data_IF_220748636152
#
_entry.id   IF_220748636152
#
_cell.length_a   1.000
_cell.length_b   1.000
_cell.length_c   1.000
_cell.angle_alpha   90.00
_cell.angle_beta   90.00
_cell.angle_gamma   90.00
#
_symmetry.space_group_name_H-M   'P 1'
#
loop_
_entity.id
_entity.type
_entity.pdbx_description
1 polymer ?
#
# COMPACT_ATOMS: atom_id res chain seq x y z
N UNK A 1 10.78 -5.61 5.85
CA UNK A 1 10.97 -4.55 5.19
C UNK A 1 11.69 -3.90 4.29
N UNK A 2 11.64 -3.42 3.56
CA UNK A 2 12.14 -3.74 1.72
C UNK A 2 12.52 -1.81 1.52
N UNK A 3 14.04 -1.91 1.38
CA UNK A 3 14.32 -0.04 0.62
C UNK A 3 15.37 -0.75 -0.58
N UNK A 4 14.47 0.48 -1.59
CA UNK A 4 15.21 0.65 -2.56
C UNK A 4 16.32 1.78 -2.71
N UNK A 5 17.07 1.10 -3.57
CA UNK A 5 18.51 1.70 -3.73
C UNK A 5 18.77 2.03 -5.30
N UNK A 6 18.67 3.40 -4.94
CA UNK A 6 19.16 3.90 -6.85
C UNK A 6 20.90 3.35 -7.17
N UNK A 7 20.33 2.96 -8.91
CA UNK A 7 21.81 2.57 -9.51
C UNK A 7 23.06 2.59 -8.97
N UNK A 8 23.50 4.49 -8.73
CA UNK A 8 24.83 4.67 -8.85
C UNK A 8 26.15 4.96 -7.82
N UNK A 9 25.73 4.77 -6.40
CA UNK A 9 26.34 4.87 -5.56
C UNK A 9 26.74 4.09 -4.23
N UNK A 10 25.82 2.54 -4.41
CA UNK A 10 25.73 1.88 -3.57
C UNK A 10 27.09 0.55 -3.73
N UNK A 11 27.76 0.37 -3.20
CA UNK A 11 28.80 -1.16 -3.65
C UNK A 11 28.00 -2.79 -2.47
N UNK A 12 27.83 -3.43 -3.36
CA UNK A 12 27.19 -5.05 -3.12
C UNK A 12 28.37 -6.20 -3.21
N UNK A 13 28.04 -6.50 -1.71
CA UNK A 13 29.10 -8.08 -2.21
C UNK A 13 28.58 -9.14 -1.46
N UNK A 14 28.83 -9.71 -2.48
CA UNK A 14 28.24 -11.34 -2.51
C UNK A 14 29.43 -12.32 -2.90
N UNK A 15 29.58 -13.04 -1.76
CA UNK A 15 30.63 -14.16 -1.89
C UNK A 15 32.36 -13.60 -2.29
N UNK A 16 32.36 -12.34 -1.69
CA UNK A 16 33.89 -11.69 -1.88
C UNK A 16 33.61 -10.96 -3.18
N UNK A 17 32.88 -11.06 -3.76
CA UNK A 17 32.78 -10.52 -5.48
C UNK A 17 32.16 -8.83 -4.50
N UNK A 18 32.74 -7.61 -5.01
CA UNK A 18 32.12 -6.57 -4.70
C UNK A 18 31.77 -5.52 -5.93
N UNK A 19 30.35 -5.55 -6.22
CA UNK A 19 30.12 -5.00 -7.77
C UNK A 19 29.13 -4.05 -7.04
N UNK A 20 29.21 -2.90 -8.17
CA UNK A 20 28.11 -1.87 -8.20
C UNK A 20 26.12 -1.99 -7.87
N UNK A 21 25.37 -1.49 -7.22
CA UNK A 21 24.52 -2.02 -7.87
C UNK A 21 23.57 -2.14 -9.16
N UNK A 22 23.68 -1.46 -10.07
CA UNK A 22 23.29 -1.36 -11.22
C UNK A 22 24.19 -2.83 -12.11
N UNK A 23 25.59 -3.03 -11.49
CA UNK A 23 25.92 -4.07 -12.60
C UNK A 23 25.70 -5.22 -12.22
N UNK A 24 24.68 -5.55 -10.65
CA UNK A 24 24.03 -6.78 -10.50
C UNK A 24 22.71 -7.03 -11.45
N UNK A 25 22.37 -5.80 -12.57
CA UNK A 25 20.88 -6.08 -12.93
C UNK A 25 21.06 -7.12 -14.26
N UNK A 26 20.34 -7.96 -14.54
CA UNK A 26 20.77 -8.83 -16.31
C UNK A 26 19.76 -7.34 -17.07
N UNK A 27 20.96 -7.65 -18.17
CA UNK A 27 20.00 -7.63 -19.29
C UNK A 27 18.89 -7.55 -20.10
N UNK A 28 18.70 -9.13 -19.49
CA UNK A 28 17.63 -9.96 -19.81
C UNK A 28 16.32 -9.48 -19.48
N UNK A 29 16.20 -8.17 -18.41
CA UNK A 29 15.51 -7.98 -17.68
C UNK A 29 14.50 -9.21 -16.20
N UNK A 30 15.78 -10.60 -16.23
CA UNK A 30 15.04 -11.64 -15.47
C UNK A 30 15.84 -10.70 -14.28
N UNK A 31 14.80 -10.81 -12.77
CA UNK A 31 15.30 -10.53 -11.63
C UNK A 31 16.42 -11.75 -11.08
N UNK A 32 17.29 -11.07 -10.15
CA UNK A 32 18.45 -11.40 -9.61
C UNK A 32 18.24 -11.57 -8.01
N UNK A 33 18.50 -12.87 -7.61
CA UNK A 33 18.50 -12.63 -6.17
C UNK A 33 19.57 -12.85 -5.83
N UNK A 34 20.16 -12.18 -4.82
CA UNK A 34 21.55 -12.56 -3.91
C UNK A 34 21.23 -12.44 -2.58
N UNK A 35 21.40 -13.96 -2.15
CA UNK A 35 21.31 -13.85 -0.45
C UNK A 35 22.40 -13.38 0.18
N UNK A 36 22.18 -13.84 1.61
CA UNK A 36 23.06 -12.81 2.27
C UNK A 36 24.36 -11.72 1.86
N UNK A 37 23.99 -10.59 0.57
CA UNK A 37 24.64 -9.88 0.52
C UNK A 37 24.68 -9.01 1.51
N UNK A 38 26.09 -7.59 1.73
CA UNK A 38 26.36 -7.21 1.97
C UNK A 38 26.24 -5.85 0.95
N UNK A 39 25.77 -5.03 1.91
CA UNK A 39 25.30 -3.84 1.08
C UNK A 39 25.58 -2.53 1.76
N UNK A 40 25.81 -1.12 1.09
CA UNK A 40 26.60 0.36 1.43
C UNK A 40 27.55 0.11 1.87
N UNK A 41 28.43 1.21 2.26
CA UNK A 41 29.78 1.16 2.38
C UNK A 41 30.11 0.13 3.97
N UNK A 42 29.26 0.79 4.74
CA UNK A 42 28.98 0.32 6.42
C UNK A 42 28.92 -1.97 6.05
N UNK A 43 29.21 -2.23 4.93
CA UNK A 43 29.30 -4.00 5.27
C UNK A 43 27.67 -4.57 5.62
N UNK A 44 26.82 -3.45 5.50
CA UNK A 44 25.68 -4.09 6.31
C UNK A 44 24.75 -5.06 5.96
N UNK A 45 24.91 -6.44 6.74
CA UNK A 45 24.06 -7.66 6.02
C UNK A 45 22.68 -7.50 5.85
N UNK A 46 22.48 -7.91 4.92
CA UNK A 46 20.89 -7.95 4.93
C UNK A 46 20.84 -9.52 4.01
N UNK A 47 19.53 -9.73 4.79
CA UNK A 47 18.80 -11.64 4.32
C UNK A 47 18.93 -11.79 2.57
N UNK A 48 18.50 -10.58 1.83
CA UNK A 48 18.37 -10.57 0.27
C UNK A 48 18.55 -9.48 -0.30
N UNK A 49 19.23 -9.39 -1.50
CA UNK A 49 18.72 -8.34 -2.25
C UNK A 49 18.73 -8.60 -3.62
N UNK A 50 17.51 -7.94 -4.29
CA UNK A 50 16.79 -8.27 -5.52
C UNK A 50 17.20 -7.05 -6.47
N UNK A 51 17.99 -7.57 -7.48
CA UNK A 51 18.00 -6.28 -8.79
C UNK A 51 16.88 -6.75 -9.90
N UNK A 52 16.36 -6.03 -10.40
CA UNK A 52 15.58 -6.18 -11.27
C UNK A 52 15.28 -5.00 -12.61
N UNK A 53 15.64 -4.80 -13.49
CA UNK A 53 14.89 -3.65 -14.64
C UNK A 53 14.18 -4.60 -15.90
N UNK A 54 12.94 -4.69 -15.86
CA UNK A 54 11.60 -4.94 -16.96
C UNK A 54 11.58 -4.42 -17.66
N UNK A 55 11.23 -4.09 -18.66
CA UNK A 55 10.56 -3.73 -20.16
C UNK A 55 9.57 -2.82 -19.81
N UNK A 56 10.08 -1.22 -20.03
CA UNK A 56 8.99 -0.05 -19.77
C UNK A 56 9.78 0.66 -18.10
N UNK A 57 10.83 -0.01 -17.50
CA UNK A 57 11.14 0.44 -16.21
C UNK A 57 12.21 1.78 -17.15
N UNK A 58 12.10 3.02 -16.42
CA UNK A 58 12.55 3.89 -16.40
C UNK A 58 14.19 3.77 -15.83
N UNK A 59 14.39 3.32 -14.90
CA UNK A 59 15.19 2.86 -13.86
C UNK A 59 14.98 1.24 -13.32
N UNK A 60 16.61 1.32 -13.24
CA UNK A 60 16.70 -0.63 -12.32
C UNK A 60 16.00 -0.64 -10.71
N UNK A 61 15.49 -1.73 -10.43
CA UNK A 61 15.50 -1.63 -9.02
C UNK A 61 16.25 -2.41 -8.27
N UNK A 62 17.30 -1.71 -7.19
CA UNK A 62 17.85 -2.56 -6.54
C UNK A 62 17.56 -2.58 -4.64
N UNK A 63 17.13 -3.87 -4.63
CA UNK A 63 16.10 -3.63 -3.21
C UNK A 63 16.62 -4.64 -2.70
N UNK A 64 17.13 -3.92 -1.13
CA UNK A 64 17.14 -4.54 0.02
C UNK A 64 15.93 -5.16 1.01
N UNK A 65 16.25 -6.55 0.94
CA UNK A 65 15.23 -7.20 2.08
C UNK A 65 15.66 -8.10 3.16
N UNK A 66 14.77 -7.87 3.75
CA UNK A 66 14.97 -9.07 5.50
C UNK A 66 14.55 -10.42 4.69
N UNK A 67 13.79 -10.60 4.03
CA UNK A 67 12.82 -11.62 3.55
C UNK A 67 13.80 -12.74 2.38
N UNK A 68 14.39 -13.37 3.05
CA UNK A 68 16.08 -14.61 2.82
C UNK A 68 14.87 -15.15 1.79
N UNK A 69 14.09 -15.79 2.61
CA UNK A 69 13.24 -17.01 1.43
C UNK A 69 12.15 -16.71 0.42
N UNK A 70 12.03 -15.76 0.94
CA UNK A 70 11.05 -15.25 -0.28
C UNK A 70 11.43 -15.13 -1.61
N UNK A 71 10.74 -15.37 -2.95
CA UNK A 71 10.67 -15.32 -3.96
C UNK A 71 11.22 -13.85 -4.89
N UNK A 72 12.31 -13.71 -5.50
CA UNK A 72 12.52 -12.38 -6.31
C UNK A 72 11.36 -11.68 -6.75
N UNK A 73 10.32 -12.58 -7.60
CA UNK A 73 8.85 -12.14 -7.76
C UNK A 73 8.19 -11.47 -6.77
N UNK A 74 8.46 -12.32 -5.91
CA UNK A 74 7.47 -11.67 -4.22
C UNK A 74 8.12 -10.29 -4.03
N UNK A 75 9.00 -10.72 -3.66
CA UNK A 75 9.72 -9.18 -3.19
C UNK A 75 9.17 -7.77 -4.11
N UNK A 76 9.62 -8.43 -5.59
CA UNK A 76 9.35 -7.05 -6.78
C UNK A 76 7.54 -6.72 -6.09
N UNK A 77 6.78 -7.93 -6.10
CA UNK A 77 5.46 -7.11 -6.41
C UNK A 77 4.81 -6.81 -5.18
N UNK A 78 5.83 -7.15 -3.79
CA UNK A 78 5.66 -6.07 -2.25
C UNK A 78 6.18 -4.57 -3.06
N UNK A 79 7.17 -4.22 -3.44
CA UNK A 79 7.39 -3.32 -3.47
C UNK A 79 7.09 -2.38 -4.80
N UNK A 80 6.65 -2.65 -5.65
CA UNK A 80 5.56 -2.93 -6.56
C UNK A 80 4.80 -1.76 -6.32
N UNK A 81 3.91 -2.22 -4.85
CA UNK A 81 2.69 -1.74 -4.12
C UNK A 81 3.02 -0.62 -3.43
N UNK A 82 4.35 0.11 -2.93
CA UNK A 82 4.72 1.65 -2.48
C UNK A 82 4.25 2.39 -2.62
N UNK A 83 4.08 2.75 -3.81
CA UNK A 83 3.21 3.91 -4.41
C UNK A 83 2.08 3.94 -4.05
N UNK A 84 1.49 2.55 -3.41
CA UNK A 84 0.22 3.13 -2.80
C UNK A 84 -0.28 4.08 -1.52
N UNK A 85 1.19 4.07 -0.79
CA UNK A 85 1.15 5.04 0.27
C UNK A 85 1.68 6.62 -0.43
N UNK A 86 1.72 6.95 -1.29
CA UNK A 86 1.70 8.16 -1.65
C UNK A 86 -0.03 8.21 -2.19
N UNK A 87 -0.58 7.36 -3.13
CA UNK A 87 -1.94 7.68 -3.48
C UNK A 87 -2.93 7.99 -1.87
N UNK A 88 -2.63 7.14 -0.80
CA UNK A 88 -3.48 7.16 0.30
C UNK A 88 -2.85 8.95 0.88
N UNK A 89 -1.73 9.21 1.02
CA UNK A 89 -1.60 10.15 1.61
C UNK A 89 -2.16 11.50 0.39
N UNK A 90 -2.21 11.31 -0.95
CA UNK A 90 -2.65 12.37 -1.67
C UNK A 90 -4.16 12.18 -1.07
N UNK A 91 -4.71 11.45 -1.19
CA UNK A 91 -6.47 10.60 -0.69
C UNK A 91 -6.83 11.59 0.40
N UNK A 92 -5.53 11.75 1.14
CA UNK A 92 -6.17 12.09 2.60
C UNK A 92 -6.07 13.70 2.74
N UNK A 93 -5.04 14.36 1.91
CA UNK A 93 -4.43 15.83 2.02
C UNK A 93 -5.72 16.73 0.76
N UNK A 94 -6.61 15.88 -0.10
CA UNK A 94 -7.00 16.25 -0.86
C UNK A 94 -8.48 16.79 -0.60
N UNK A 95 -9.05 18.09 -1.10
CA UNK A 95 -10.31 18.35 -0.39
C UNK A 95 -11.54 17.62 -1.14
N UNK A 96 -11.68 17.67 -2.90
CA UNK A 96 -12.38 17.02 -3.82
C UNK A 96 -13.37 15.54 -3.40
N UNK A 97 -11.92 15.06 -3.68
CA UNK A 97 -12.06 13.35 -3.56
C UNK A 97 -11.32 12.79 -2.33
N UNK A 98 -11.19 13.63 -1.33
CA UNK A 98 -10.41 12.79 0.18
C UNK A 98 -11.24 14.15 1.32
N UNK A 99 -9.82 14.14 2.25
CA UNK A 99 -10.52 14.35 3.70
C UNK A 99 -10.10 16.09 3.86
N UNK A 100 -9.26 16.58 2.82
CA UNK A 100 -8.94 18.33 2.39
C UNK A 100 -8.40 18.69 3.82
N UNK A 101 -7.53 17.74 4.20
CA UNK A 101 -6.38 17.92 4.80
C UNK A 101 -5.09 19.10 4.96
N UNK A 102 -5.19 19.23 3.46
CA UNK A 102 -4.59 20.16 3.15
C UNK A 102 -4.55 21.85 3.38
N UNK A 103 -5.89 21.63 3.84
CA UNK A 103 -6.87 23.38 3.64
C UNK A 103 -7.59 23.10 5.37
N UNK A 104 -6.65 22.24 6.26
CA UNK A 104 -6.85 22.75 7.55
C UNK A 104 -5.73 23.20 8.32
N UNK A 105 -6.31 24.58 8.85
CA UNK A 105 -5.12 25.49 9.46
C UNK A 105 -5.36 25.00 10.79
N UNK A 106 -4.26 24.53 11.78
CA UNK A 106 -4.54 24.03 12.97
C UNK A 106 -3.19 24.63 13.59
N UNK A 107 -3.35 25.70 14.50
CA UNK A 107 -2.24 26.42 15.39
C UNK A 107 -1.69 25.49 16.71
N UNK A 108 -2.20 24.50 16.89
CA UNK A 108 -1.24 23.55 17.54
C UNK A 108 -1.13 22.61 17.36
N UNK A 109 0.00 21.72 17.75
CA UNK A 109 0.71 20.42 17.14
C UNK A 109 -0.24 19.26 17.86
N UNK A 110 -0.51 19.55 19.39
CA UNK A 110 -1.54 18.42 19.95
C UNK A 110 -2.60 18.37 18.78
N UNK A 111 -3.56 19.64 18.58
CA UNK A 111 -4.53 19.30 17.97
C UNK A 111 -4.58 18.92 16.31
N UNK A 112 -3.73 19.31 15.63
CA UNK A 112 -3.06 18.19 14.62
C UNK A 112 -3.01 17.06 14.49
N UNK A 113 -2.26 16.76 15.71
CA UNK A 113 -1.93 14.68 15.93
C UNK A 113 -3.11 14.13 16.28
N UNK A 114 -4.01 14.79 17.09
CA UNK A 114 -5.22 14.32 17.48
C UNK A 114 -6.69 14.62 16.00
N UNK A 115 -6.44 15.25 15.26
CA UNK A 115 -7.13 15.35 14.06
C UNK A 115 -6.40 14.44 12.98
N UNK A 116 -5.48 14.30 12.81
CA UNK A 116 -4.35 13.12 11.73
C UNK A 116 -4.94 11.70 12.62
N UNK A 117 -4.66 11.98 13.65
CA UNK A 117 -5.45 10.43 14.14
C UNK A 117 -7.00 10.11 14.02
N UNK A 118 -7.60 10.99 13.99
CA UNK A 118 -9.23 10.82 13.19
C UNK A 118 -9.40 10.35 12.08
N UNK A 119 -8.44 11.44 11.41
CA UNK A 119 -8.37 11.30 9.92
C UNK A 119 -8.40 9.66 9.37
N UNK A 120 -6.85 9.16 10.14
CA UNK A 120 -6.10 7.83 10.03
C UNK A 120 -7.70 6.73 9.91
N UNK A 121 -7.84 7.00 11.26
CA UNK A 121 -9.45 6.18 11.49
C UNK A 121 -10.49 5.82 10.93
N UNK A 122 -11.20 7.48 10.11
CA UNK A 122 -11.89 7.36 9.25
C UNK A 122 -11.51 6.62 7.99
N UNK A 123 -10.36 6.76 7.28
CA UNK A 123 -9.76 6.42 6.30
C UNK A 123 -9.53 4.76 6.54
N UNK A 124 -8.76 4.40 7.53
CA UNK A 124 -9.21 2.64 7.54
C UNK A 124 -10.38 1.87 7.65
N UNK A 125 -11.74 2.88 8.32
CA UNK A 125 -13.08 2.39 8.38
C UNK A 125 -13.48 2.66 7.11
N UNK A 126 -13.24 3.76 5.90
CA UNK A 126 -13.83 3.62 4.82
C UNK A 126 -13.53 2.49 3.57
N UNK A 127 -11.62 2.90 4.06
CA UNK A 127 -11.05 1.31 3.14
C UNK A 127 -12.07 0.12 3.66
N UNK A 128 -11.99 -0.18 5.06
CA UNK A 128 -13.12 -1.73 5.27
C UNK A 128 -14.73 -1.47 4.55
N UNK A 129 -15.17 -0.17 4.96
CA UNK A 129 -16.50 -0.56 4.26
C UNK A 129 -16.44 -0.60 2.75
N UNK A 130 -15.41 -0.18 1.75
CA UNK A 130 -15.00 -0.29 0.39
C UNK A 130 -14.77 -1.92 0.10
N UNK A 131 -13.97 -2.43 1.20
CA UNK A 131 -13.43 -4.01 1.03
C UNK A 131 -14.71 -4.84 1.17
N UNK A 132 -16.17 -4.39 1.73
CA UNK A 132 -17.06 -4.96 2.36
C UNK A 132 -17.86 -5.27 1.01
N UNK A 133 -18.06 -3.73 0.29
CA UNK A 133 -19.07 -3.50 -0.95
C UNK A 133 -18.24 -4.14 -2.06
N UNK A 134 -16.68 -4.07 -2.21
CA UNK A 134 -15.99 -5.21 -3.21
C UNK A 134 -16.07 -6.44 -3.02
N UNK A 135 -16.65 -7.07 -1.66
CA UNK A 135 -16.62 -8.72 -1.92
C UNK A 135 -18.33 -8.76 -2.02
N UNK A 136 -19.13 -8.27 -2.13
CA UNK A 136 -20.18 -8.12 -2.32
C UNK A 136 -20.52 -8.25 -3.75
N UNK A 137 -19.69 -7.40 -4.38
CA UNK A 137 -19.31 -7.58 -6.25
C UNK A 137 -20.55 -5.80 -6.42
N UNK A 138 -20.82 -4.76 -4.90
CA UNK A 138 -21.18 -3.66 -5.60
C UNK A 138 -20.48 -3.36 -6.71
N UNK A 139 -18.89 -3.34 -6.30
CA UNK A 139 -18.23 -2.42 -7.56
C UNK A 139 -19.37 -2.43 -8.86
N UNK A 140 -19.91 -3.35 -9.39
CA UNK A 140 -21.09 -3.17 -10.51
C UNK A 140 -21.77 -2.10 -10.68
N UNK A 141 -22.36 -1.69 -9.01
CA UNK A 141 -23.26 -0.49 -9.43
C UNK A 141 -22.18 1.26 -9.58
N UNK A 142 -21.00 1.03 -8.91
CA UNK A 142 -20.30 2.15 -9.23
C UNK A 142 -19.38 2.88 -10.59
N UNK A 143 -19.41 1.63 -11.31
CA UNK A 143 -18.24 1.64 -12.41
C UNK A 143 -19.39 1.19 -14.04
N UNK A 144 -19.19 2.28 -14.73
CA UNK A 144 -20.13 2.09 -15.92
C UNK A 144 -19.52 1.26 -16.69
N UNK A 145 -18.05 1.04 -16.48
CA UNK A 145 -17.14 0.25 -17.56
C UNK A 145 -17.18 -1.07 -17.22
N UNK A 146 -17.08 -2.47 -18.10
CA UNK A 146 -16.73 -3.49 -17.89
C UNK A 146 -15.01 -3.78 -18.02
N UNK A 147 -14.25 -3.19 -17.24
CA UNK A 147 -13.14 -3.57 -16.77
C UNK A 147 -13.50 -4.52 -15.48
N UNK A 148 -12.37 -5.70 -15.99
CA UNK A 148 -12.01 -6.98 -15.08
C UNK A 148 -11.29 -6.48 -13.80
N UNK A 149 -10.73 -5.19 -14.09
CA UNK A 149 -9.48 -4.76 -12.97
C UNK A 149 -10.50 -3.77 -12.15
N UNK A 150 -10.26 -3.81 -11.16
CA UNK A 150 -11.04 -2.78 -9.87
C UNK A 150 -10.40 -1.18 -10.40
N UNK A 151 -11.31 -0.30 -10.37
CA UNK A 151 -10.86 0.81 -11.04
C UNK A 151 -10.93 2.26 -10.05
N UNK A 152 -11.66 1.61 -9.10
CA UNK A 152 -11.16 2.95 -7.64
C UNK A 152 -10.68 1.98 -6.64
N UNK A 153 -10.33 2.70 -6.11
CA UNK A 153 -9.38 2.46 -5.25
C UNK A 153 -10.39 2.48 -3.70
N UNK A 154 -9.78 1.19 -2.53
CA UNK A 154 -10.93 0.57 -1.70
C UNK A 154 -11.93 1.81 -0.86
N UNK A 155 -10.75 2.58 -0.95
CA UNK A 155 -11.34 4.13 0.02
C UNK A 155 -12.32 4.72 -0.02
N UNK A 156 -11.82 4.79 -2.06
CA UNK A 156 -12.67 5.92 -2.58
C UNK A 156 -14.03 4.99 -2.78
N UNK A 157 -14.01 3.50 -3.24
CA UNK A 157 -15.77 2.80 -2.84
C UNK A 157 -16.14 3.29 -1.55
N UNK A 158 -15.66 2.99 -0.59
CA UNK A 158 -15.97 3.48 0.64
C UNK A 158 -16.78 4.90 0.87
N UNK A 159 -15.75 5.73 -0.12
CA UNK A 159 -16.22 7.38 0.43
C UNK A 159 -17.79 6.87 -0.29
N UNK A 160 -17.99 6.89 -1.38
CA UNK A 160 -19.39 6.15 -2.26
C UNK A 160 -20.14 5.57 -1.28
N UNK A 161 -19.92 4.76 -1.34
CA UNK A 161 -21.05 4.01 -0.36
C UNK A 161 -21.38 4.50 0.64
N UNK A 162 -20.74 5.16 1.56
CA UNK A 162 -20.83 5.80 2.61
C UNK A 162 -21.93 6.68 2.67
N UNK A 163 -21.39 8.17 1.08
CA UNK A 163 -22.19 8.87 0.62
C UNK A 163 -23.91 8.29 0.06
N UNK A 164 -24.05 6.94 -0.03
CA UNK A 164 -25.47 6.58 -0.45
C UNK A 164 -26.21 6.03 0.56
N UNK A 165 -25.46 5.35 1.55
CA UNK A 165 -26.12 4.64 2.35
C UNK A 165 -27.50 5.68 2.93
N UNK A 166 -27.90 7.16 2.93
CA UNK A 166 -28.96 7.83 3.43
C UNK A 166 -30.01 7.31 2.35
N UNK A 167 -30.20 6.95 1.13
CA UNK A 167 -30.64 6.48 0.29
C UNK A 167 -30.67 4.89 -0.79
N UNK A 168 -29.82 4.27 0.31
CA UNK A 168 -29.40 2.98 0.07
C UNK A 168 -30.80 1.78 0.33
N UNK A 169 -31.07 1.13 -0.79
CA UNK A 169 -31.86 -0.32 -0.68
C UNK A 169 -31.94 -0.59 0.39
N UNK A 170 -32.89 -1.13 1.48
CA UNK A 170 -32.64 -2.09 2.93
C UNK A 170 -32.15 -3.07 2.37
N UNK A 171 -32.58 -3.96 1.01
CA UNK A 171 -32.05 -5.60 0.93
C UNK A 171 -29.99 -5.12 0.48
N UNK A 172 -29.52 -4.26 -0.01
CA UNK A 172 -28.18 -3.56 -0.38
C UNK A 172 -27.42 -3.20 1.23
N UNK A 173 -28.11 -2.57 1.91
CA UNK A 173 -27.73 -1.85 2.72
C UNK A 173 -27.13 -2.68 4.13
N UNK A 174 -28.35 -4.16 4.61
CA UNK A 174 -27.51 -4.86 5.13
C UNK A 174 -26.85 -5.49 4.94
N UNK A 175 -26.67 -6.39 4.02
CA UNK A 175 -25.59 -7.44 3.70
C UNK A 175 -24.42 -6.49 3.88
N UNK A 176 -24.15 -5.36 3.50
CA UNK A 176 -23.23 -4.37 3.42
C UNK A 176 -22.44 -4.11 4.89
N UNK A 177 -23.21 -3.66 5.72
CA UNK A 177 -23.16 -3.46 7.16
C UNK A 177 -22.81 -4.96 7.66
N UNK A 178 -23.35 -5.90 7.74
CA UNK A 178 -23.07 -7.07 8.18
C UNK A 178 -21.89 -7.44 7.39
N UNK A 179 -21.22 -7.30 6.58
CA UNK A 179 -20.28 -7.81 6.36
C UNK A 179 -18.82 -6.41 6.65
N UNK A 180 -19.05 -5.32 6.63
CA UNK A 180 -18.42 -4.27 7.78
C UNK A 180 -18.51 -4.59 8.57
N UNK A 181 -19.08 -5.40 9.47
CA UNK A 181 -18.98 -5.78 10.97
C UNK A 181 -17.88 -6.89 10.83
N UNK A 182 -18.27 -7.74 10.09
CA UNK A 182 -17.48 -9.08 10.22
C UNK A 182 -15.65 -8.63 10.12
N UNK A 183 -15.97 -7.64 9.03
CA UNK A 183 -14.54 -6.98 8.41
C UNK A 183 -13.67 -6.30 10.20
N UNK A 184 -14.51 -6.11 10.89
CA UNK A 184 -13.96 -5.05 11.52
C UNK A 184 -13.77 -5.63 12.68
N UNK A 185 -14.21 -6.98 13.31
CA UNK A 185 -14.23 -7.93 13.99
C UNK A 185 -12.71 -8.91 14.04
N UNK A 186 -12.40 -8.54 12.40
CA UNK A 186 -11.32 -9.68 12.17
C UNK A 186 -10.05 -9.05 12.51
N UNK A 187 -9.98 -7.44 12.43
CA UNK A 187 -9.02 -6.51 13.11
C UNK A 187 -8.75 -6.28 14.42
N UNK A 188 -7.57 -7.02 15.22
CA UNK A 188 -7.17 -6.96 16.19
C UNK A 188 -7.00 -5.81 17.33
N UNK A 189 -6.83 -4.62 16.43
CA UNK A 189 -7.05 -3.03 16.60
C UNK A 189 -8.11 -2.26 16.70
N UNK A 190 -8.99 -2.34 16.22
CA UNK A 190 -10.26 -2.39 16.20
C UNK A 190 -11.39 -2.71 17.44
N UNK A 191 -10.90 -4.38 17.57
CA UNK A 191 -11.54 -4.42 18.83
C UNK A 191 -10.97 -4.10 20.53
N UNK A 192 -9.90 -4.03 20.09
CA UNK A 192 -9.34 -3.10 21.78
C UNK A 192 -10.01 -1.81 21.52
N UNK A 193 -9.57 -0.57 20.28
CA UNK A 193 -10.05 0.73 20.32
C UNK A 193 -11.70 1.16 20.29
N UNK A 194 -12.69 0.08 20.21
CA UNK A 194 -14.14 0.37 19.86
C UNK A 194 -14.51 -0.62 20.17
N UNK A 195 -14.11 -1.86 21.40
CA UNK A 195 -14.74 -2.59 22.24
C UNK A 195 -15.14 -3.71 21.12
N UNK A 196 -16.09 -4.86 21.95
CA UNK A 196 -16.54 -5.48 21.24
C UNK A 196 -18.05 -4.88 19.95
N UNK A 197 -18.42 -5.12 18.91
CA UNK A 197 -19.02 -4.63 18.04
C UNK A 197 -19.56 -5.57 17.00
#
# INVERSE_FOLDING_TARGET
MSCAFGSASKSWMKKGEKKSAGEWVLESGRAVKLTGARVTQDETLVGAVVCVKKKGMKEAWCLATSLKEATAAFVVGLYGKRFRTEETFRDMKDLRFGMGLSWMRVRSADRRDRLLLVSALACALLTLLGTAGESLGMERYLKANTAKTRTYSLFRQGCEYYQAIPMMPEDQLLPLMERFADLLREQPVFQEVFGPI
#
